data_IF_381375030440
#
_entry.id   IF_381375030440
#
_cell.length_a   1.000
_cell.length_b   1.000
_cell.length_c   1.000
_cell.angle_alpha   90.00
_cell.angle_beta   90.00
_cell.angle_gamma   90.00
#
_symmetry.space_group_name_H-M   'P 1'
#
loop_
_entity.id
_entity.type
_entity.pdbx_description
1 polymer ?
#
# COMPACT_ATOMS: atom_id res chain seq x y z
N UNK A 1 14.83 28.36 25.91
CA UNK A 1 14.78 27.60 26.99
C UNK A 1 14.68 26.32 26.05
N UNK A 2 15.89 25.58 25.65
CA UNK A 2 15.97 24.44 24.51
C UNK A 2 15.90 23.32 24.80
N UNK A 3 14.71 22.98 24.49
CA UNK A 3 13.94 21.55 24.63
C UNK A 3 15.06 20.23 24.44
N UNK A 4 15.88 19.74 25.35
CA UNK A 4 16.43 18.59 24.93
C UNK A 4 15.35 17.60 24.58
N UNK A 5 15.22 17.57 23.15
CA UNK A 5 15.33 15.91 22.67
C UNK A 5 15.77 15.29 21.58
N UNK A 6 17.26 15.45 22.00
CA UNK A 6 17.91 14.31 20.98
C UNK A 6 18.80 12.94 21.71
N UNK A 7 17.62 12.12 21.97
CA UNK A 7 18.23 11.10 22.24
C UNK A 7 17.67 10.28 20.61
N UNK A 8 18.63 10.07 20.02
CA UNK A 8 18.90 9.73 18.47
C UNK A 8 18.66 8.01 19.19
N UNK A 9 17.15 7.65 18.17
CA UNK A 9 16.74 6.10 18.90
C UNK A 9 17.73 5.49 17.85
N UNK A 10 17.26 4.20 18.88
CA UNK A 10 18.68 3.28 18.63
C UNK A 10 18.04 1.85 17.64
N UNK A 11 18.17 2.25 16.94
CA UNK A 11 17.27 1.38 15.38
C UNK A 11 17.85 -0.31 15.46
N UNK A 12 19.10 0.03 16.50
CA UNK A 12 19.55 -1.88 16.60
C UNK A 12 19.01 -2.52 17.46
N UNK A 13 18.13 -2.42 18.70
CA UNK A 13 17.34 -2.39 19.76
C UNK A 13 15.84 -2.70 19.24
N UNK A 14 15.61 -2.06 18.27
CA UNK A 14 14.15 -1.48 17.75
C UNK A 14 13.67 -3.10 17.14
N UNK A 15 12.48 -4.11 17.65
CA UNK A 15 11.97 -5.38 17.10
C UNK A 15 12.06 -5.09 15.09
N UNK A 16 12.39 -5.93 14.57
CA UNK A 16 12.47 -6.12 12.99
C UNK A 16 11.15 -5.89 12.89
N UNK A 17 9.93 -6.03 13.49
CA UNK A 17 8.36 -5.67 13.17
C UNK A 17 7.67 -4.48 13.19
N UNK A 18 8.61 -3.95 13.85
CA UNK A 18 8.29 -2.27 14.81
C UNK A 18 9.40 -1.73 13.49
N UNK A 19 10.52 -1.76 12.88
CA UNK A 19 11.51 -1.04 12.18
C UNK A 19 10.21 -0.86 10.75
N UNK A 20 9.70 -2.07 10.29
CA UNK A 20 8.45 -1.42 9.09
C UNK A 20 7.59 -0.75 9.47
N UNK A 21 7.15 -0.74 10.96
CA UNK A 21 6.49 0.49 11.54
C UNK A 21 6.87 1.90 11.21
N UNK A 22 7.99 2.05 11.40
CA UNK A 22 8.65 3.44 10.93
C UNK A 22 9.19 3.65 9.36
N UNK A 23 9.30 2.36 8.71
CA UNK A 23 9.83 2.40 7.39
C UNK A 23 8.52 3.17 6.63
N UNK A 24 7.30 2.53 7.57
CA UNK A 24 5.79 3.39 6.98
C UNK A 24 5.49 4.71 6.96
N UNK A 25 6.47 5.63 7.55
CA UNK A 25 6.45 6.80 8.15
C UNK A 25 7.65 7.67 7.20
N UNK A 26 7.91 7.03 6.33
CA UNK A 26 9.07 7.68 5.45
C UNK A 26 8.57 8.87 4.73
N UNK A 27 7.10 9.57 4.56
CA UNK A 27 7.12 10.79 4.20
C UNK A 27 6.81 11.61 5.40
N UNK A 28 6.55 11.53 6.56
CA UNK A 28 6.25 12.13 7.78
C UNK A 28 7.62 12.27 8.54
N UNK A 29 8.43 11.14 8.54
CA UNK A 29 9.94 11.09 9.30
C UNK A 29 10.91 10.83 8.16
N UNK A 30 11.51 11.01 7.41
CA UNK A 30 12.36 10.56 6.18
C UNK A 30 13.50 9.97 6.53
N UNK A 31 14.22 10.60 8.06
CA UNK A 31 15.79 10.41 8.82
C UNK A 31 15.39 9.14 9.36
N UNK A 32 14.23 9.06 10.40
CA UNK A 32 13.95 7.59 10.89
C UNK A 32 13.30 6.27 9.90
N UNK A 33 12.29 6.68 9.21
CA UNK A 33 12.06 5.49 7.99
C UNK A 33 13.53 5.08 7.51
N UNK A 34 14.53 5.99 7.03
CA UNK A 34 15.60 5.69 6.24
C UNK A 34 16.84 4.66 7.19
N UNK A 35 16.97 5.19 8.40
CA UNK A 35 17.76 4.55 9.51
C UNK A 35 16.71 2.96 10.24
N UNK A 36 15.64 2.82 10.07
CA UNK A 36 14.93 1.64 10.60
C UNK A 36 15.24 1.00 9.32
N UNK A 37 15.11 1.40 8.19
CA UNK A 37 15.06 0.87 6.72
C UNK A 37 16.61 0.33 6.36
N UNK A 38 17.69 0.92 6.97
CA UNK A 38 19.08 0.24 6.78
C UNK A 38 19.49 -1.35 7.56
N UNK A 39 18.52 -0.87 8.86
CA UNK A 39 18.89 -1.62 9.56
C UNK A 39 18.43 -2.88 9.76
N UNK A 40 16.80 -2.89 9.23
CA UNK A 40 16.31 -3.96 8.42
C UNK A 40 17.13 -4.39 7.69
N UNK A 41 17.58 -3.64 6.36
CA UNK A 41 18.05 -4.64 5.53
C UNK A 41 19.27 -5.46 5.69
N UNK A 42 19.81 -4.94 6.53
CA UNK A 42 20.95 -5.46 7.64
C UNK A 42 20.95 -7.04 8.31
N UNK A 43 19.46 -6.83 9.23
CA UNK A 43 18.82 -8.08 9.58
C UNK A 43 19.17 -9.19 8.67
N UNK A 44 18.37 -8.83 7.83
CA UNK A 44 17.87 -9.77 6.89
C UNK A 44 18.50 -10.10 5.18
N UNK A 45 19.31 -9.33 4.74
CA UNK A 45 19.96 -9.38 3.87
C UNK A 45 20.94 -10.63 3.40
N UNK A 46 21.63 -11.07 4.58
CA UNK A 46 22.17 -12.46 4.38
C UNK A 46 21.48 -13.37 3.80
N UNK A 47 20.10 -13.55 4.32
CA UNK A 47 19.46 -14.69 4.67
C UNK A 47 18.48 -14.40 3.20
N UNK A 48 18.18 -13.52 3.03
CA UNK A 48 17.62 -12.97 1.67
C UNK A 48 18.47 -13.25 0.26
N UNK A 49 19.63 -13.13 0.37
CA UNK A 49 20.66 -13.24 -0.82
C UNK A 49 20.80 -14.51 -1.14
N UNK A 50 21.06 -15.44 0.15
CA UNK A 50 21.16 -16.73 -0.14
C UNK A 50 19.58 -17.51 -0.57
N UNK A 51 19.00 -16.78 -0.23
CA UNK A 51 17.31 -17.50 -0.95
C UNK A 51 17.13 -17.22 -2.16
N UNK A 52 17.71 -15.83 -2.68
CA UNK A 52 18.00 -15.42 -3.83
C UNK A 52 18.74 -16.25 -4.99
N UNK A 53 20.01 -16.36 -4.03
CA UNK A 53 20.86 -17.09 -5.34
C UNK A 53 20.48 -18.88 -5.38
N UNK A 54 19.86 -19.49 -4.37
CA UNK A 54 18.76 -20.74 -4.65
C UNK A 54 17.97 -20.70 -5.56
N UNK A 55 16.94 -19.75 -5.60
CA UNK A 55 16.21 -19.53 -6.69
C UNK A 55 16.80 -19.25 -7.94
N UNK A 56 17.95 -18.18 -8.33
CA UNK A 56 18.21 -17.44 -9.35
C UNK A 56 18.80 -18.94 -10.07
N UNK A 57 19.71 -19.67 -8.84
CA UNK A 57 19.84 -20.95 -9.86
C UNK A 57 19.29 -21.89 -10.64
N UNK A 58 18.25 -21.66 -10.34
CA UNK A 58 16.94 -22.68 -11.04
C UNK A 58 16.09 -22.16 -12.51
N UNK A 59 16.94 -20.76 -12.37
CA UNK A 59 16.61 -19.92 -13.18
C UNK A 59 17.70 -20.10 -14.57
N UNK A 60 18.84 -20.78 -14.00
CA UNK A 60 20.18 -20.23 -15.07
C UNK A 60 20.74 -18.82 -14.48
N UNK A 61 20.41 -18.22 -13.93
CA UNK A 61 20.86 -16.63 -13.69
C UNK A 61 22.04 -17.14 -12.54
N UNK A 62 22.92 -15.84 -12.87
CA UNK A 62 24.31 -15.70 -11.89
C UNK A 62 23.92 -15.15 -10.69
N UNK A 63 24.74 -15.13 -9.72
CA UNK A 63 25.23 -15.00 -8.75
C UNK A 63 24.60 -13.17 -8.63
N UNK A 64 25.31 -12.50 -9.21
CA UNK A 64 25.31 -10.98 -9.29
C UNK A 64 23.68 -10.46 -9.67
N UNK A 65 22.95 -11.17 -10.94
CA UNK A 65 21.52 -11.47 -11.00
C UNK A 65 20.73 -11.46 -9.50
N UNK A 66 21.41 -12.89 -9.05
CA UNK A 66 20.75 -13.22 -7.68
C UNK A 66 20.62 -11.92 -6.26
N UNK A 67 21.49 -10.78 -6.50
CA UNK A 67 22.01 -10.14 -6.00
C UNK A 67 21.00 -8.73 -6.12
N UNK A 68 20.94 -8.05 -7.30
CA UNK A 68 20.21 -7.57 -8.01
C UNK A 68 18.36 -7.30 -7.76
N UNK A 69 18.40 -9.17 -7.76
CA UNK A 69 16.66 -9.45 -7.42
C UNK A 69 16.64 -9.20 -5.66
N UNK A 70 17.42 -9.21 -4.75
CA UNK A 70 17.32 -9.38 -3.45
C UNK A 70 16.95 -7.72 -3.12
N UNK A 71 18.36 -6.79 -3.90
CA UNK A 71 18.15 -5.42 -3.57
C UNK A 71 16.45 -5.11 -4.65
N UNK A 72 16.07 -5.44 -5.76
CA UNK A 72 14.86 -5.30 -5.93
C UNK A 72 13.33 -5.75 -4.64
N UNK A 73 13.68 -6.93 -3.82
CA UNK A 73 13.14 -6.84 -2.98
C UNK A 73 12.78 -6.15 -1.57
N UNK A 74 14.39 -5.47 -1.48
CA UNK A 74 14.11 -4.48 -0.39
C UNK A 74 13.74 -3.80 -0.93
N UNK A 75 13.87 -2.83 -2.05
CA UNK A 75 13.58 -1.77 -2.81
C UNK A 75 11.67 -1.55 -3.10
N UNK A 76 11.72 -2.62 -3.21
CA UNK A 76 9.68 -3.01 -2.93
C UNK A 76 9.67 -3.00 -1.67
N UNK A 77 9.95 -3.44 -0.53
CA UNK A 77 9.57 -3.13 0.93
C UNK A 77 9.83 -1.45 1.24
N UNK A 78 10.85 -0.82 0.82
CA UNK A 78 10.72 0.66 1.07
C UNK A 78 9.81 1.39 -0.09
N UNK A 79 9.34 0.69 -0.96
CA UNK A 79 8.25 1.75 -1.63
C UNK A 79 6.78 1.39 -0.82
N UNK A 80 6.30 -0.13 -0.43
CA UNK A 80 5.59 -1.14 0.44
C UNK A 80 5.76 -1.60 1.59
N UNK A 81 6.02 -0.73 2.67
CA UNK A 81 6.38 -2.10 4.02
C UNK A 81 4.82 -2.28 4.34
N UNK A 82 4.57 -3.30 3.98
CA UNK A 82 2.73 -3.57 4.15
C UNK A 82 3.22 -5.11 5.19
N UNK A 83 4.11 -5.17 5.85
CA UNK A 83 4.11 -6.41 6.89
C UNK A 83 3.45 -6.79 8.16
N UNK A 84 2.07 -7.87 8.02
CA UNK A 84 1.58 -7.79 9.39
C UNK A 84 1.88 -8.45 10.21
N UNK A 85 2.55 -8.71 11.45
CA UNK A 85 2.47 -9.93 12.58
C UNK A 85 1.61 -10.53 12.93
N UNK A 86 0.85 -9.87 12.82
CA UNK A 86 -0.76 -10.80 13.24
C UNK A 86 -1.59 -11.80 12.20
N UNK A 87 -0.76 -11.66 10.75
CA UNK A 87 -0.86 -12.84 9.80
C UNK A 87 0.41 -13.66 9.67
N UNK A 88 1.01 -13.74 10.12
CA UNK A 88 2.30 -14.15 10.10
C UNK A 88 1.70 -15.91 10.75
N UNK A 89 2.41 -16.68 9.52
CA UNK A 89 2.31 -18.60 10.38
C UNK A 89 3.25 -18.55 11.59
N UNK A 90 3.98 -18.16 11.60
CA UNK A 90 5.26 -17.93 12.44
C UNK A 90 5.28 -17.33 13.48
N UNK A 91 5.20 -17.98 14.73
CA UNK A 91 5.62 -17.38 16.07
C UNK A 91 6.81 -16.37 16.46
N UNK A 92 7.93 -16.61 15.85
CA UNK A 92 9.22 -16.21 15.42
C UNK A 92 9.40 -14.92 14.46
N UNK A 93 9.14 -13.99 15.04
CA UNK A 93 9.33 -12.54 13.68
C UNK A 93 10.23 -12.45 12.89
N UNK A 94 11.31 -12.64 13.27
CA UNK A 94 12.35 -12.68 12.40
C UNK A 94 11.82 -14.17 11.44
N UNK A 95 12.12 -15.14 11.46
CA UNK A 95 11.15 -15.97 10.33
C UNK A 95 9.88 -15.84 9.35
N UNK A 96 8.98 -15.01 10.40
CA UNK A 96 7.59 -14.67 9.65
C UNK A 96 8.22 -13.57 9.23
N UNK A 97 8.97 -12.41 8.97
CA UNK A 97 9.45 -11.57 8.08
C UNK A 97 10.08 -12.34 6.57
N UNK A 98 10.98 -13.08 6.79
CA UNK A 98 11.68 -14.00 6.32
C UNK A 98 10.34 -14.80 5.25
N UNK A 99 9.47 -14.81 6.04
CA UNK A 99 8.32 -16.06 4.91
C UNK A 99 7.67 -15.02 3.73
N UNK A 100 7.59 -13.61 4.69
CA UNK A 100 6.57 -12.52 3.63
C UNK A 100 7.81 -12.05 2.54
N UNK A 101 8.84 -12.05 3.02
CA UNK A 101 9.78 -11.43 1.86
C UNK A 101 9.97 -12.12 0.49
N UNK A 102 10.06 -13.40 0.85
CA UNK A 102 10.29 -14.61 -0.02
C UNK A 102 9.62 -14.43 -1.26
N UNK A 103 8.10 -14.32 -0.98
CA UNK A 103 7.45 -14.77 -2.00
C UNK A 103 7.68 -13.25 -3.34
N UNK A 104 7.69 -11.85 -2.03
CA UNK A 104 8.08 -10.48 -2.74
C UNK A 104 9.55 -11.09 -3.79
N UNK A 105 10.36 -11.86 -3.76
CA UNK A 105 11.40 -11.35 -3.83
C UNK A 105 11.45 -12.33 -5.48
N UNK A 106 10.67 -13.56 -4.55
CA UNK A 106 9.97 -14.44 -6.28
C UNK A 106 9.80 -13.84 -7.20
N UNK A 107 8.63 -13.28 -6.78
CA UNK A 107 7.86 -12.09 -7.86
C UNK A 107 8.85 -11.09 -8.92
N UNK A 108 9.88 -10.78 -8.09
CA UNK A 108 11.62 -9.92 -8.90
C UNK A 108 11.72 -11.25 -9.63
N UNK A 109 12.09 -12.12 -9.11
CA UNK A 109 13.03 -13.03 -9.89
C UNK A 109 12.21 -13.46 -11.40
N UNK A 110 10.76 -14.20 -11.03
CA UNK A 110 10.23 -14.19 -12.28
C UNK A 110 10.00 -12.86 -13.51
N UNK A 111 9.66 -11.90 -12.83
CA UNK A 111 9.44 -10.82 -13.78
C UNK A 111 10.73 -9.92 -14.25
N UNK A 112 11.58 -10.06 -13.40
CA UNK A 112 12.76 -10.10 -14.11
C UNK A 112 13.53 -10.61 -15.08
N UNK A 113 13.23 -12.04 -15.23
CA UNK A 113 13.14 -12.37 -16.51
C UNK A 113 12.47 -11.94 -17.99
N UNK A 114 11.55 -11.54 -17.83
CA UNK A 114 10.38 -10.86 -18.58
C UNK A 114 11.03 -9.20 -19.46
N UNK A 115 11.67 -8.86 -18.55
CA UNK A 115 11.77 -7.08 -18.39
C UNK A 115 13.09 -6.72 -18.37
N UNK A 116 14.14 -7.86 -17.79
CA UNK A 116 15.57 -7.29 -17.56
C UNK A 116 15.96 -6.00 -16.29
N UNK A 117 14.42 -6.40 -15.69
CA UNK A 117 15.17 -5.00 -14.63
C UNK A 117 14.40 -5.68 -13.32
N UNK A 118 14.03 -4.83 -12.31
CA UNK A 118 13.04 -4.81 -10.99
C UNK A 118 11.80 -4.49 -11.64
N UNK A 119 11.05 -5.47 -11.17
CA UNK A 119 9.75 -5.44 -10.89
C UNK A 119 9.06 -4.36 -10.46
N UNK A 120 8.07 -3.01 -10.60
CA UNK A 120 7.45 -2.93 -10.24
C UNK A 120 6.17 -3.28 -9.83
N UNK A 121 5.01 -3.16 -8.31
CA UNK A 121 4.13 -3.65 -8.88
C UNK A 121 3.29 -3.19 -10.10
N UNK A 122 2.35 -4.30 -10.84
CA UNK A 122 1.78 -3.94 -11.68
C UNK A 122 0.50 -2.43 -11.09
N UNK A 123 -0.13 -1.68 -11.81
CA UNK A 123 -0.97 -0.60 -11.63
C UNK A 123 -1.68 -1.48 -10.31
N UNK A 124 -2.39 -2.35 -10.83
CA UNK A 124 -3.33 -3.14 -10.00
C UNK A 124 -2.42 -3.82 -8.22
N UNK A 125 -1.17 -3.89 -8.12
CA UNK A 125 -0.94 -4.69 -7.06
C UNK A 125 -0.57 -2.91 -6.27
N UNK A 126 -0.20 -1.50 -6.51
CA UNK A 126 0.46 -0.72 -6.13
C UNK A 126 -0.98 0.20 -5.39
N UNK A 127 -1.85 -0.06 -6.21
CA UNK A 127 -3.66 0.68 -5.90
C UNK A 127 -3.97 0.53 -4.45
N UNK A 128 -3.94 1.46 -3.59
CA UNK A 128 -4.46 1.74 -2.33
C UNK A 128 -5.85 1.62 -2.17
N UNK A 129 -6.17 1.60 -0.60
CA UNK A 129 -7.65 1.67 -0.26
C UNK A 129 -7.55 2.86 -0.23
N UNK A 130 -8.65 3.58 -0.35
CA UNK A 130 -9.32 5.41 -0.46
C UNK A 130 -9.99 5.55 0.69
N UNK A 131 -9.75 6.10 1.56
CA UNK A 131 -10.24 6.09 3.10
C UNK A 131 -10.94 7.63 2.92
N UNK A 132 -10.16 8.60 2.49
CA UNK A 132 -10.49 10.20 2.61
C UNK A 132 -10.44 10.83 0.71
N UNK A 133 -11.12 12.03 0.93
CA UNK A 133 -11.38 12.68 -0.24
C UNK A 133 -10.19 13.13 -0.83
N UNK A 134 -9.23 13.32 0.00
CA UNK A 134 -7.51 13.56 -0.22
C UNK A 134 -7.23 12.68 -1.33
N UNK A 135 -7.22 11.22 -1.12
CA UNK A 135 -6.48 10.30 -1.71
C UNK A 135 -7.61 10.42 -2.53
N UNK A 136 -8.91 9.94 -2.67
CA UNK A 136 -9.32 10.78 -3.88
C UNK A 136 -9.15 11.45 -5.25
N UNK A 137 -8.48 12.37 -4.61
CA UNK A 137 -8.32 14.07 -5.58
C UNK A 137 -6.72 13.63 -5.96
N UNK A 138 -5.88 12.71 -5.32
CA UNK A 138 -4.50 12.26 -5.49
C UNK A 138 -5.22 10.93 -6.94
N UNK A 139 -5.85 10.34 -6.70
CA UNK A 139 -5.84 9.70 -7.53
C UNK A 139 -6.02 9.96 -9.37
N UNK A 140 -7.39 10.55 -8.96
CA UNK A 140 -8.49 11.97 -10.13
C UNK A 140 -7.18 12.60 -10.77
N UNK A 141 -6.55 13.19 -10.01
CA UNK A 141 -5.85 14.42 -10.83
C UNK A 141 -4.33 13.63 -11.09
N UNK A 142 -4.53 13.83 -12.54
CA UNK A 142 -3.03 13.09 -13.49
C UNK A 142 -2.08 13.65 -13.19
N UNK A 143 -2.38 15.13 -12.86
CA UNK A 143 -0.96 15.54 -12.52
C UNK A 143 -0.40 16.64 -11.38
N UNK A 144 -0.06 17.21 -11.32
CA UNK A 144 0.46 18.29 -9.59
C UNK A 144 0.02 19.84 -10.39
N UNK A 145 -0.90 19.80 -11.34
CA UNK A 145 -1.73 20.92 -11.31
C UNK A 145 -2.44 21.59 -10.55
N UNK A 146 -2.28 22.10 -9.36
CA UNK A 146 -2.80 22.75 -7.89
C UNK A 146 -3.83 23.13 -8.71
N UNK A 147 -4.36 23.96 -9.53
CA UNK A 147 -5.55 24.57 -9.86
C UNK A 147 -6.27 23.30 -10.21
N UNK A 148 -6.29 22.41 -10.98
CA UNK A 148 -7.07 21.22 -10.84
C UNK A 148 -7.66 21.32 -9.34
N UNK A 149 -6.24 20.15 -8.84
CA UNK A 149 -6.80 19.76 -7.38
C UNK A 149 -7.45 21.00 -6.93
N UNK A 150 -7.44 21.95 -6.42
CA UNK A 150 -7.99 22.51 -5.77
C UNK A 150 -9.87 22.92 -6.54
N UNK A 151 -10.09 23.08 -7.54
CA UNK A 151 -10.87 23.08 -8.12
C UNK A 151 -11.98 21.27 -8.01
N UNK A 152 -10.97 20.09 -7.85
CA UNK A 152 -11.37 18.80 -7.62
C UNK A 152 -12.04 19.13 -6.21
N UNK A 153 -11.51 19.58 -5.43
CA UNK A 153 -11.46 19.84 -3.74
C UNK A 153 -12.45 20.25 -3.45
N UNK A 154 -12.74 21.50 -4.29
CA UNK A 154 -14.00 22.68 -4.10
C UNK A 154 -15.20 21.60 -4.60
N UNK A 155 -15.21 20.98 -5.80
CA UNK A 155 -16.75 19.43 -6.30
C UNK A 155 -16.40 18.78 -5.18
N UNK A 156 -15.99 18.37 -4.36
CA UNK A 156 -15.64 17.28 -3.40
C UNK A 156 -15.94 17.79 -1.64
N UNK A 157 -16.10 19.05 -1.43
CA UNK A 157 -16.30 19.33 -0.44
C UNK A 157 -18.13 19.08 -0.46
N UNK A 158 -18.82 19.51 -1.51
CA UNK A 158 -20.00 19.18 -1.56
C UNK A 158 -20.84 17.70 -1.71
N UNK A 159 -19.64 16.89 -1.74
CA UNK A 159 -19.29 15.33 -1.12
C UNK A 159 -19.36 14.82 0.07
N UNK A 160 -18.82 15.49 1.11
CA UNK A 160 -18.34 15.78 2.11
C UNK A 160 -19.74 15.91 3.29
N UNK A 161 -20.55 16.62 2.41
CA UNK A 161 -22.07 16.81 3.37
C UNK A 161 -22.80 15.79 3.00
N UNK A 162 -22.30 14.98 1.53
CA UNK A 162 -23.25 13.87 0.94
C UNK A 162 -23.14 12.54 2.02
N UNK A 163 -22.15 12.78 2.39
CA UNK A 163 -21.46 11.70 3.82
C UNK A 163 -22.05 11.04 4.76
N UNK A 164 -22.59 12.83 4.98
CA UNK A 164 -23.14 12.39 6.35
C UNK A 164 -24.84 11.49 6.32
N UNK A 165 -24.41 10.57 7.33
CA UNK A 165 -25.41 9.12 7.08
C UNK A 165 -25.26 7.89 6.15
N UNK A 166 -23.41 7.90 5.79
CA UNK A 166 -23.00 7.10 5.66
C UNK A 166 -22.07 6.78 7.04
N UNK A 167 -21.95 5.31 6.83
CA UNK A 167 -20.69 4.42 7.92
C UNK A 167 -19.50 5.07 7.50
N UNK A 168 -18.43 4.43 8.21
CA UNK A 168 -17.31 4.57 7.45
C UNK A 168 -16.75 3.58 6.97
N UNK A 169 -17.02 2.12 6.81
CA UNK A 169 -17.38 1.56 5.51
C UNK A 169 -17.72 1.48 4.66
N UNK A 170 -18.79 2.04 4.46
CA UNK A 170 -19.84 2.50 2.81
C UNK A 170 -18.82 3.60 2.57
N UNK A 171 -18.38 4.52 3.15
CA UNK A 171 -17.69 5.68 2.63
C UNK A 171 -16.26 5.02 2.35
N UNK A 172 -15.83 4.37 2.83
CA UNK A 172 -14.13 3.95 2.43
C UNK A 172 -14.68 3.01 0.65
N UNK A 173 -15.68 2.17 1.19
CA UNK A 173 -16.08 1.56 -0.54
C UNK A 173 -16.38 2.39 -1.33
N UNK A 174 -16.96 3.59 -1.17
CA UNK A 174 -17.44 4.64 -1.94
C UNK A 174 -16.35 5.30 -2.98
N UNK A 175 -15.58 5.55 -1.78
CA UNK A 175 -14.37 6.63 -2.49
C UNK A 175 -13.50 5.67 -3.40
N UNK A 176 -13.10 4.24 -2.52
CA UNK A 176 -12.17 3.49 -3.45
C UNK A 176 -13.11 2.47 -4.77
N UNK A 177 -14.25 2.98 -5.27
CA UNK A 177 -14.71 2.39 -6.20
C UNK A 177 -14.67 3.61 -6.76
N UNK A 178 -14.66 4.95 -6.70
CA UNK A 178 -14.74 5.86 -7.65
C UNK A 178 -13.37 6.37 -7.45
N UNK A 179 -12.23 5.99 -6.85
CA UNK A 179 -11.01 6.26 -7.68
C UNK A 179 -10.90 4.97 -9.01
N UNK A 180 -11.45 3.67 -8.57
CA UNK A 180 -10.56 2.70 -9.64
C UNK A 180 -11.41 2.14 -10.75
N UNK A 181 -12.85 2.41 -10.72
CA UNK A 181 -13.97 1.88 -11.07
C UNK A 181 -14.09 2.20 -13.05
N UNK A 182 -13.81 1.79 -13.66
CA UNK A 182 -14.26 1.93 -15.08
C UNK A 182 -14.98 1.67 -15.24
N UNK A 183 -15.78 3.08 -16.19
CA UNK A 183 -17.42 2.53 -16.99
C UNK A 183 -16.87 1.00 -17.58
N UNK A 184 -18.55 0.11 -17.33
CA UNK A 184 -18.05 -1.42 -17.86
C UNK A 184 -17.39 -2.11 -17.14
N UNK A 185 -16.66 -2.06 -16.72
CA UNK A 185 -15.66 -3.06 -15.81
C UNK A 185 -15.91 -2.91 -14.06
N UNK A 186 -15.85 -4.26 -13.28
CA UNK A 186 -15.36 -3.90 -11.85
C UNK A 186 -13.88 -3.44 -11.56
N UNK A 187 -13.78 -2.90 -10.20
CA UNK A 187 -12.02 -2.64 -9.62
C UNK A 187 -11.39 -3.74 -9.68
N UNK A 188 -10.16 -3.89 -9.79
CA UNK A 188 -9.02 -4.48 -9.80
C UNK A 188 -9.11 -5.80 -8.90
N UNK A 189 -9.11 -6.88 -8.86
CA UNK A 189 -9.30 -7.72 -8.07
C UNK A 189 -8.81 -7.60 -6.66
N UNK A 190 -7.37 -7.20 -6.91
CA UNK A 190 -6.38 -7.12 -5.76
C UNK A 190 -6.87 -6.02 -4.85
N UNK A 191 -7.63 -4.82 -5.23
CA UNK A 191 -8.39 -3.45 -4.66
C UNK A 191 -9.94 -4.34 -4.08
N UNK A 192 -10.37 -5.20 -4.78
CA UNK A 192 -11.44 -5.85 -3.88
C UNK A 192 -11.15 -6.95 -2.91
N UNK A 193 -10.11 -7.47 -3.38
CA UNK A 193 -9.47 -8.37 -2.21
C UNK A 193 -8.95 -7.48 -0.88
N UNK A 194 -8.16 -6.54 -0.95
CA UNK A 194 -7.66 -5.49 -0.08
C UNK A 194 -8.82 -4.74 0.47
N UNK A 195 -10.28 -4.62 0.12
CA UNK A 195 -11.28 -3.98 0.68
C UNK A 195 -11.91 -4.81 2.13
N UNK A 196 -12.29 -6.59 1.38
CA UNK A 196 -12.18 -7.54 1.95
C UNK A 196 -11.90 -7.32 3.24
N UNK A 197 -10.56 -7.82 2.82
CA UNK A 197 -9.26 -7.90 4.23
C UNK A 197 -9.29 -6.63 4.75
N UNK A 198 -9.52 -5.37 4.65
CA UNK A 198 -9.37 -4.62 5.41
C UNK A 198 -10.83 -4.02 6.73
N UNK A 199 -11.88 -4.38 5.38
CA UNK A 199 -13.23 -4.25 6.19
C UNK A 199 -13.86 -4.92 7.18
N UNK A 200 -13.04 -6.43 6.81
CA UNK A 200 -13.95 -7.52 7.48
C UNK A 200 -15.16 -7.97 6.59
N UNK A 201 -14.88 -7.40 5.35
CA UNK A 201 -16.45 -7.66 4.94
C UNK A 201 -16.54 -8.91 3.93
N UNK A 202 -17.45 -9.93 3.65
CA UNK A 202 -17.75 -10.75 2.36
C UNK A 202 -17.58 -9.74 1.05
N UNK A 203 -17.09 -9.98 -0.14
CA UNK A 203 -17.67 -9.48 -0.98
C UNK A 203 -19.06 -9.62 -1.67
N UNK A 204 -20.44 -10.19 -1.16
CA UNK A 204 -21.35 -9.83 -1.12
C UNK A 204 -21.60 -8.68 -0.35
N UNK A 205 -21.41 -8.37 0.80
CA UNK A 205 -21.49 -7.22 1.82
C UNK A 205 -20.79 -6.07 1.41
N UNK A 206 -19.40 -5.89 0.78
CA UNK A 206 -19.42 -4.87 -0.21
C UNK A 206 -20.19 -4.28 -1.44
N UNK A 207 -20.69 -5.08 -1.96
CA UNK A 207 -21.69 -5.02 -3.45
C UNK A 207 -23.09 -4.18 -2.73
N UNK A 208 -23.34 -4.68 -1.57
CA UNK A 208 -24.84 -4.02 -1.05
C UNK A 208 -24.03 -2.37 -0.23
N UNK A 209 -23.01 -2.29 -0.05
CA UNK A 209 -22.96 -1.23 0.87
C UNK A 209 -22.75 -0.29 -0.02
N UNK A 210 -21.96 -0.92 -1.51
CA UNK A 210 -21.49 -0.02 -2.35
C UNK A 210 -23.10 0.67 -3.19
N UNK A 211 -23.85 -0.09 -3.32
CA UNK A 211 -24.89 0.20 -3.74
C UNK A 211 -25.44 1.31 -2.89
N UNK A 212 -25.61 0.93 -1.83
CA UNK A 212 -26.70 1.98 -0.71
C UNK A 212 -25.71 3.53 -0.70
N UNK A 213 -24.21 3.48 -0.49
CA UNK A 213 -23.49 4.29 -0.48
C UNK A 213 -23.78 5.67 -1.60
N UNK A 214 -23.68 4.91 -3.06
CA UNK A 214 -24.10 5.27 -4.38
C UNK A 214 -25.12 6.41 -4.50
N UNK A 215 -26.79 5.19 -3.81
CA UNK A 215 -28.18 5.43 -3.70
C UNK A 215 -27.92 7.05 -2.72
N UNK A 216 -27.42 7.12 -1.63
CA UNK A 216 -26.95 7.76 -0.64
C UNK A 216 -26.82 9.14 -1.54
N UNK A 217 -25.55 9.05 -2.46
CA UNK A 217 -25.39 10.21 -2.58
C UNK A 217 -25.82 11.18 -3.56
N UNK A 218 -26.13 10.22 -4.82
CA UNK A 218 -27.06 10.37 -5.59
C UNK A 218 -28.54 11.24 -5.20
N UNK A 219 -28.90 10.45 -3.97
CA UNK A 219 -30.44 11.14 -3.79
C UNK A 219 -29.95 12.41 -3.06
N UNK A 220 -28.52 12.75 -2.38
CA UNK A 220 -28.26 14.29 -1.68
C UNK A 220 -28.08 15.31 -3.12
N UNK A 221 -27.22 14.52 -4.25
CA UNK A 221 -27.04 15.42 -5.38
C UNK A 221 -28.50 16.19 -6.16
N UNK A 222 -29.38 15.16 -6.01
CA UNK A 222 -30.77 14.79 -6.84
C UNK A 222 -31.51 16.45 -5.72
N UNK A 223 -31.37 16.16 -4.50
CA UNK A 223 -32.29 17.07 -4.00
C UNK A 223 -31.35 18.24 -3.81
N UNK A 224 -30.42 18.43 -3.94
CA UNK A 224 -29.54 20.05 -3.87
C UNK A 224 -29.78 20.90 -5.33
N UNK A 225 -29.91 19.24 -6.32
CA UNK A 225 -29.75 20.17 -7.70
C UNK A 225 -31.30 20.88 -8.04
N UNK A 226 -32.32 19.93 -7.18
CA UNK A 226 -33.66 20.17 -8.16
C UNK A 226 -34.48 20.91 -6.80
N UNK A 227 -33.57 22.23 -6.09
CA UNK A 227 -34.35 23.34 -5.40
C UNK A 227 -34.00 24.66 -5.84
#
# INVERSE_FOLDING_TARGET
>A
METELNSKIDFDKICSSELLDYVSFKSEYPEEAEYAFIEFCRRFEKKVIQKAEIYSSKFGYSAVVALEIAHCAFARVWKYPSFNLKKAKSKDVSKAILLWLYPIMYTQLVKYGEHNTCADPTVDEDLSIITDLDGLVNIKSHSDDIEHKKNLKIKLEILNSAFVGLSEKQKIIYLTYKAYEVPGKNIPRSISKKLQDILELTQGTIRLYKRDANLHVDNYIKQRNGG
#
